data_IF_973251757007
#
_entry.id   IF_973251757007
#
_cell.length_a   1.000
_cell.length_b   1.000
_cell.length_c   1.000
_cell.angle_alpha   90.00
_cell.angle_beta   90.00
_cell.angle_gamma   90.00
#
_symmetry.space_group_name_H-M   'P 1'
#
loop_
_entity.id
_entity.type
_entity.pdbx_description
1 polymer ?
#
# COMPACT_ATOMS: atom_id res chain seq x y z
N UNK A 1 21.00 -18.70 5.37
CA UNK A 1 19.47 -18.83 4.86
C UNK A 1 18.75 -19.81 5.74
N UNK A 2 17.20 -19.65 5.55
CA UNK A 2 16.27 -19.77 6.72
C UNK A 2 15.70 -20.94 6.51
N UNK A 3 15.67 -22.12 7.52
CA UNK A 3 14.88 -22.83 6.41
C UNK A 3 13.16 -23.19 6.27
N UNK A 4 12.96 -23.84 5.14
CA UNK A 4 11.58 -23.73 4.87
C UNK A 4 10.33 -23.47 5.58
N UNK A 5 9.39 -22.78 5.56
CA UNK A 5 8.86 -21.86 6.46
C UNK A 5 9.22 -21.58 8.14
N UNK A 6 10.28 -21.36 8.08
CA UNK A 6 11.03 -20.16 9.13
C UNK A 6 10.53 -18.94 8.82
N UNK A 7 9.66 -18.45 9.16
CA UNK A 7 8.64 -17.30 8.48
C UNK A 7 9.47 -16.43 9.56
N UNK A 8 9.68 -16.68 11.00
CA UNK A 8 10.16 -15.85 12.18
C UNK A 8 11.40 -14.83 11.63
N UNK A 9 12.18 -15.78 11.00
CA UNK A 9 13.55 -15.48 10.32
C UNK A 9 13.31 -14.66 8.77
N UNK A 10 12.52 -14.95 8.45
CA UNK A 10 11.55 -14.05 7.41
C UNK A 10 11.43 -12.90 7.57
N UNK A 11 10.66 -12.85 9.03
CA UNK A 11 10.25 -11.24 9.47
C UNK A 11 11.30 -10.57 10.02
N UNK A 12 12.37 -10.94 10.46
CA UNK A 12 13.44 -10.22 11.25
C UNK A 12 14.34 -9.55 9.96
N UNK A 13 14.54 -10.52 8.76
CA UNK A 13 14.72 -9.70 7.47
C UNK A 13 14.17 -8.83 7.23
N UNK A 14 12.82 -8.76 6.60
CA UNK A 14 12.41 -7.39 6.16
C UNK A 14 12.05 -6.46 7.48
N UNK A 15 12.54 -6.66 8.83
CA UNK A 15 12.34 -5.74 9.66
C UNK A 15 13.51 -4.55 9.17
N UNK A 16 14.85 -5.47 9.32
CA UNK A 16 16.14 -5.11 8.52
C UNK A 16 16.10 -4.32 7.24
N UNK A 17 15.34 -4.40 6.06
CA UNK A 17 15.17 -3.44 5.45
C UNK A 17 14.37 -2.29 5.86
N UNK A 18 13.43 -2.14 7.02
CA UNK A 18 12.40 -0.94 6.87
C UNK A 18 13.25 0.53 7.48
N UNK A 19 14.70 0.50 7.76
CA UNK A 19 15.37 1.85 7.67
C UNK A 19 16.02 2.26 6.14
N UNK A 20 15.51 3.00 5.31
CA UNK A 20 15.98 3.45 4.48
C UNK A 20 16.16 5.17 4.55
N UNK A 21 17.74 5.32 4.49
CA UNK A 21 18.02 6.62 4.91
C UNK A 21 17.72 7.60 3.77
N UNK A 22 18.06 7.42 2.84
CA UNK A 22 18.43 8.18 0.84
C UNK A 22 16.76 7.84 0.55
N UNK A 23 15.28 7.15 1.27
CA UNK A 23 14.47 6.95 0.63
C UNK A 23 13.00 7.45 1.55
N UNK A 24 12.21 8.95 0.58
CA UNK A 24 11.17 9.15 1.42
C UNK A 24 11.71 9.73 2.84
N UNK A 25 10.74 9.46 4.20
CA UNK A 25 10.86 9.59 5.14
C UNK A 25 11.64 9.06 5.87
N UNK A 26 12.94 8.74 5.21
CA UNK A 26 13.66 7.47 6.26
C UNK A 26 12.95 5.86 6.24
N UNK A 27 12.49 5.98 5.64
CA UNK A 27 11.34 4.15 5.58
C UNK A 27 10.82 3.32 4.37
N UNK A 28 11.22 2.20 4.53
CA UNK A 28 10.38 1.48 3.80
C UNK A 28 9.05 0.75 3.74
N UNK A 29 8.67 1.22 5.23
CA UNK A 29 8.03 0.86 5.75
C UNK A 29 6.17 1.24 4.29
N UNK A 30 6.19 2.35 5.05
CA UNK A 30 5.10 2.89 4.01
C UNK A 30 5.20 2.44 2.44
N UNK A 31 5.83 2.02 1.65
CA UNK A 31 6.28 1.21 0.41
C UNK A 31 5.48 -0.38 0.62
N UNK A 32 5.82 -0.78 1.57
CA UNK A 32 5.57 -2.06 1.95
C UNK A 32 4.24 -2.32 2.26
N UNK A 33 3.61 -1.47 2.83
CA UNK A 33 2.06 -1.48 3.40
C UNK A 33 1.48 -1.35 1.76
N UNK A 34 1.68 -0.48 0.86
CA UNK A 34 1.25 -0.09 -0.22
C UNK A 34 1.74 -1.28 -1.66
N UNK A 35 2.75 -1.60 -1.31
CA UNK A 35 3.29 -2.82 -2.10
C UNK A 35 2.12 -4.44 -1.79
N UNK A 36 2.03 -5.07 -0.84
CA UNK A 36 1.14 -5.34 -0.16
C UNK A 36 -0.19 -5.13 -0.48
N UNK A 37 -1.15 -3.48 -0.32
CA UNK A 37 -2.30 -3.28 -0.86
C UNK A 37 -2.40 -3.80 -2.06
N UNK A 38 -1.55 -3.01 -3.24
CA UNK A 38 -1.59 -2.88 -4.70
C UNK A 38 -1.66 -4.58 -4.76
N UNK A 39 -0.51 -5.54 -4.45
CA UNK A 39 -0.51 -6.78 -4.68
C UNK A 39 -2.22 -7.35 -4.38
N UNK A 40 -2.83 -7.20 -3.69
CA UNK A 40 -4.18 -7.51 -3.26
C UNK A 40 -5.40 -6.25 -3.69
N UNK A 41 -5.41 -5.53 -3.86
CA UNK A 41 -6.01 -4.73 -4.85
C UNK A 41 -6.84 -5.30 -6.18
N UNK A 42 -6.10 -5.72 -6.66
CA UNK A 42 -6.73 -6.16 -8.02
C UNK A 42 -7.75 -7.02 -8.29
N UNK A 43 -7.37 -7.67 -7.17
CA UNK A 43 -8.72 -9.08 -7.34
C UNK A 43 -10.31 -8.33 -7.76
N UNK A 44 -10.81 -9.20 -8.44
CA UNK A 44 -12.12 -9.25 -8.94
C UNK A 44 -12.59 -10.82 -8.61
N UNK A 45 -13.86 -10.47 -7.63
CA UNK A 45 -14.83 -11.60 -7.46
C UNK A 45 -15.65 -12.56 -8.41
N UNK A 46 -16.05 -12.00 -9.68
CA UNK A 46 -16.71 -12.41 -10.53
C UNK A 46 -16.20 -12.97 -11.26
N UNK A 47 -14.82 -12.64 -11.79
CA UNK A 47 -13.83 -13.51 -12.95
C UNK A 47 -12.61 -14.64 -11.47
N UNK A 48 -12.30 -14.28 -10.48
CA UNK A 48 -11.75 -14.90 -9.74
C UNK A 48 -10.50 -14.58 -10.02
N UNK A 49 -9.55 -13.03 -10.89
CA UNK A 49 -8.46 -12.66 -11.38
C UNK A 49 -8.00 -11.80 -9.99
N UNK A 50 -6.44 -12.03 -10.19
CA UNK A 50 -5.58 -10.78 -9.50
C UNK A 50 -5.54 -11.30 -7.96
N UNK A 51 -5.43 -10.14 -7.04
CA UNK A 51 -5.43 -10.38 -5.84
C UNK A 51 -3.26 -10.76 -5.47
N UNK A 52 -3.68 -11.29 -3.88
CA UNK A 52 -1.99 -11.59 -3.70
C UNK A 52 -1.48 -12.56 -3.79
N UNK A 53 -2.23 -13.61 -4.68
CA UNK A 53 -1.85 -14.66 -5.08
C UNK A 53 -1.65 -15.29 -6.56
N UNK A 54 -0.13 -14.98 -6.64
CA UNK A 54 0.79 -15.45 -7.95
C UNK A 54 1.65 -14.15 -8.05
N UNK A 55 1.75 -12.84 -7.27
CA UNK A 55 2.84 -11.64 -7.46
C UNK A 55 2.67 -11.42 -9.35
N UNK A 56 1.81 -10.85 -9.57
CA UNK A 56 1.62 -10.38 -11.04
C UNK A 56 2.15 -9.36 -11.25
N UNK A 57 2.75 -8.31 -10.59
CA UNK A 57 3.66 -7.34 -10.63
C UNK A 57 5.03 -7.85 -11.11
N UNK A 58 5.82 -9.29 -11.18
CA UNK A 58 6.40 -9.31 -11.66
C UNK A 58 6.35 -9.13 -13.13
N UNK A 59 5.43 -9.46 -13.73
CA UNK A 59 5.24 -9.41 -15.36
C UNK A 59 4.84 -7.77 -15.61
N UNK A 60 4.67 -7.66 -16.94
CA UNK A 60 4.54 -5.90 -17.14
C UNK A 60 3.41 -5.44 -17.25
N UNK A 61 2.49 -6.42 -17.50
CA UNK A 61 1.02 -6.56 -17.63
C UNK A 61 0.50 -5.80 -16.39
N UNK A 62 1.01 -6.00 -15.34
CA UNK A 62 0.33 -5.45 -13.70
C UNK A 62 1.28 -4.69 -13.60
N UNK A 63 3.04 -5.25 -13.32
CA UNK A 63 3.89 -4.42 -12.71
C UNK A 63 4.32 -2.58 -13.48
N UNK A 64 3.73 -2.85 -14.83
CA UNK A 64 4.16 -1.69 -15.77
C UNK A 64 2.76 -0.86 -15.31
N UNK A 65 1.59 -1.11 -15.01
CA UNK A 65 0.28 -0.37 -14.89
C UNK A 65 0.62 0.81 -13.98
N UNK A 66 0.55 1.98 -14.62
CA UNK A 66 0.54 3.29 -13.82
C UNK A 66 0.33 3.69 -12.55
N UNK A 67 -0.83 2.86 -12.13
CA UNK A 67 -1.06 2.84 -10.71
C UNK A 67 -0.19 2.17 -9.56
N UNK A 68 0.95 1.29 -10.08
CA UNK A 68 1.68 0.59 -9.58
C UNK A 68 3.10 1.50 -9.68
N UNK A 69 2.91 2.53 -10.07
CA UNK A 69 4.52 3.59 -10.04
C UNK A 69 5.35 3.54 -8.97
N UNK A 70 6.77 3.13 -8.27
CA UNK A 70 6.87 3.28 -7.32
C UNK A 70 7.00 2.09 -6.74
N UNK A 71 6.47 1.06 -6.61
CA UNK A 71 6.00 -0.20 -6.11
C UNK A 71 7.62 -0.93 -6.67
N UNK A 72 8.20 -0.39 -7.51
CA UNK A 72 9.61 -1.01 -8.06
C UNK A 72 10.62 -0.74 -6.85
N UNK A 73 10.12 0.36 -5.77
CA UNK A 73 11.18 0.34 -4.73
C UNK A 73 11.19 -0.52 -3.75
N UNK A 74 9.84 -0.70 -3.39
CA UNK A 74 9.04 -2.05 -2.61
C UNK A 74 9.65 -3.26 -3.07
N UNK A 75 9.83 -3.72 -4.07
CA UNK A 75 10.31 -4.89 -4.56
C UNK A 75 11.94 -5.36 -4.42
N UNK A 76 12.58 -3.98 -5.14
CA UNK A 76 13.70 -4.14 -5.15
C UNK A 76 14.40 -4.40 -3.66
N UNK A 77 13.88 -3.58 -2.97
CA UNK A 77 14.11 -3.57 -1.25
C UNK A 77 13.92 -4.93 -0.70
N UNK A 78 13.08 -5.49 -1.18
CA UNK A 78 13.23 -7.06 -0.33
C UNK A 78 13.84 -8.27 -1.15
N UNK A 79 14.28 -7.95 -2.65
CA UNK A 79 15.28 -8.52 -3.18
C UNK A 79 16.69 -9.07 -1.60
N UNK A 80 16.99 -8.43 -1.10
CA UNK A 80 17.97 -9.19 -0.24
C UNK A 80 17.35 -10.22 0.74
N UNK A 81 16.01 -9.78 1.19
CA UNK A 81 15.70 -10.84 1.91
C UNK A 81 14.91 -12.51 0.89
N UNK A 82 14.50 -12.01 -0.29
CA UNK A 82 14.44 -13.23 -1.07
C UNK A 82 15.35 -13.82 -1.58
N UNK A 83 16.81 -13.10 -1.34
CA UNK A 83 18.03 -14.07 -2.07
C UNK A 83 18.47 -14.91 -0.55
N UNK A 84 17.88 -14.17 0.10
CA UNK A 84 18.40 -14.96 2.10
C UNK A 84 17.57 -16.20 1.77
N UNK A 85 16.20 -16.11 1.37
CA UNK A 85 15.03 -17.07 1.89
C UNK A 85 14.69 -17.47 0.35
N UNK A 86 15.11 -18.56 -0.28
CA UNK A 86 15.33 -18.58 -1.76
C UNK A 86 13.17 -19.60 -2.14
N UNK A 87 13.39 -20.36 -0.74
CA UNK A 87 11.77 -21.24 -0.69
C UNK A 87 10.42 -20.17 -0.68
N UNK A 88 10.79 -18.33 -0.33
CA UNK A 88 9.63 -17.49 0.49
C UNK A 88 9.11 -17.70 -1.27
N UNK A 89 7.78 -17.57 -1.47
CA UNK A 89 6.90 -17.14 -2.52
C UNK A 89 7.05 -15.34 -2.85
N UNK A 90 7.40 -14.78 -3.49
CA UNK A 90 7.15 -13.68 -3.78
C UNK A 90 5.54 -13.04 -3.14
N UNK A 91 4.73 -13.69 -3.75
CA UNK A 91 3.34 -13.47 -2.95
C UNK A 91 3.64 -13.60 -1.67
N UNK A 92 4.04 -14.28 -1.01
CA UNK A 92 4.13 -14.95 0.86
C UNK A 92 4.85 -13.32 1.04
N UNK A 93 6.18 -13.14 0.65
CA UNK A 93 7.18 -12.18 0.84
C UNK A 93 6.32 -10.66 0.87
N UNK A 94 5.82 -10.24 -0.34
CA UNK A 94 5.05 -8.96 -0.31
C UNK A 94 4.11 -9.08 0.68
N UNK A 95 3.10 -9.95 1.14
CA UNK A 95 2.11 -9.61 1.98
C UNK A 95 2.56 -9.64 3.74
N UNK A 96 3.56 -10.49 3.38
CA UNK A 96 3.93 -10.45 4.86
C UNK A 96 5.26 -9.04 5.13
N UNK A 97 5.67 -9.04 4.11
CA UNK A 97 6.44 -7.07 4.45
C UNK A 97 5.61 -5.84 4.82
N UNK A 98 4.24 -6.12 4.23
CA UNK A 98 3.19 -5.51 4.52
C UNK A 98 2.87 -5.57 6.03
N UNK A 99 2.22 -6.55 6.76
CA UNK A 99 1.97 -6.46 8.27
C UNK A 99 2.95 -6.20 8.83
N UNK A 100 4.38 -7.09 8.72
CA UNK A 100 5.55 -6.44 9.33
C UNK A 100 5.41 -4.70 9.45
N UNK A 101 5.56 -4.30 8.49
CA UNK A 101 6.01 -2.69 8.01
C UNK A 101 4.73 -2.10 9.10
N UNK A 102 3.13 -2.72 9.14
CA UNK A 102 2.36 -2.36 9.60
C UNK A 102 2.74 -2.26 11.09
N UNK A 103 3.21 -3.41 11.86
CA UNK A 103 3.46 -3.59 13.01
C UNK A 103 4.42 -2.95 13.71
N UNK A 104 5.73 -2.73 13.04
CA UNK A 104 6.99 -2.54 13.19
C UNK A 104 6.73 -0.54 13.71
N UNK A 105 5.59 0.07 12.50
CA UNK A 105 5.41 1.81 12.56
C UNK A 105 4.33 1.87 13.76
N UNK A 106 4.15 0.73 14.63
CA UNK A 106 3.04 1.05 15.73
C UNK A 106 1.87 0.74 15.41
N UNK A 107 1.54 -0.14 14.22
CA UNK A 107 0.13 -0.25 13.92
C UNK A 107 -0.48 -1.56 14.74
N UNK A 108 -1.50 -1.64 14.15
CA UNK A 108 -2.28 -3.30 14.91
C UNK A 108 -1.26 -4.27 14.43
N UNK A 109 -1.29 -5.62 15.15
CA UNK A 109 -1.17 -6.62 14.49
C UNK A 109 -2.08 -7.64 13.60
N UNK A 110 -1.74 -7.33 12.52
CA UNK A 110 -2.43 -7.94 11.25
C UNK A 110 -2.57 -10.01 11.07
N UNK A 111 -3.12 -10.82 11.14
CA UNK A 111 -3.87 -12.11 10.98
C UNK A 111 -2.92 -11.96 9.28
N UNK A 112 -2.11 -12.64 9.53
CA UNK A 112 -1.36 -13.17 8.21
C UNK A 112 -1.12 -14.98 8.05
N UNK A 113 -1.65 -15.56 7.20
CA UNK A 113 -1.45 -16.79 6.64
C UNK A 113 -0.36 -17.38 5.40
N UNK A 114 0.44 -18.04 5.50
CA UNK A 114 1.45 -18.47 4.64
C UNK A 114 0.73 -19.40 3.34
N UNK A 115 1.79 -19.54 2.41
CA UNK A 115 0.92 -20.71 1.42
C UNK A 115 1.02 -20.01 0.36
N UNK A 116 0.94 -18.70 -0.17
CA UNK A 116 0.87 -18.48 -1.67
C UNK A 116 1.36 -18.49 -2.40
N UNK A 117 1.34 -19.02 -4.04
CA UNK A 117 2.02 -19.06 -4.97
C UNK A 117 2.32 -18.38 -5.56
N UNK A 118 3.52 -17.95 -6.62
CA UNK A 118 3.77 -17.01 -7.56
C UNK A 118 3.94 -17.80 -8.68
N UNK A 119 2.75 -17.18 -9.45
CA UNK A 119 2.42 -17.60 -10.95
C UNK A 119 3.59 -17.53 -11.66
N UNK A 120 3.50 -18.33 -12.83
CA UNK A 120 4.89 -19.51 -13.94
C UNK A 120 4.62 -18.81 -15.10
N UNK A 121 3.90 -18.21 -15.05
CA UNK A 121 3.51 -17.14 -16.66
C UNK A 121 2.41 -16.13 -16.66
N UNK A 122 2.21 -15.33 -17.51
CA UNK A 122 0.96 -14.10 -17.61
C UNK A 122 -0.09 -14.22 -17.88
N UNK A 123 -0.36 -15.91 -18.02
CA UNK A 123 -1.98 -15.90 -18.82
C UNK A 123 -3.18 -15.92 -17.26
N UNK A 124 -2.84 -15.89 -15.66
CA UNK A 124 -3.85 -15.18 -14.81
C UNK A 124 -3.41 -13.82 -14.67
N UNK A 125 -2.49 -12.94 -15.30
CA UNK A 125 -2.05 -11.30 -14.63
C UNK A 125 -3.31 -10.37 -15.01
N UNK A 126 -3.80 -10.02 -13.89
CA UNK A 126 -4.96 -8.74 -14.12
C UNK A 126 -4.87 -8.26 -15.20
N UNK A 127 -6.31 -7.52 -16.12
CA UNK A 127 -6.04 -6.61 -17.01
C UNK A 127 -5.74 -5.29 -15.86
N UNK A 128 -4.89 -4.21 -16.52
CA UNK A 128 -4.64 -2.50 -15.49
C UNK A 128 -5.62 -2.21 -15.31
N UNK A 129 -5.87 -0.64 -14.44
CA UNK A 129 -6.85 -0.62 -14.11
C UNK A 129 -7.81 -0.49 -13.08
N UNK A 130 -7.48 -1.84 -12.39
CA UNK A 130 -8.49 -2.46 -11.26
C UNK A 130 -8.68 -1.47 -9.51
N UNK A 131 -7.27 -1.01 -9.64
CA UNK A 131 -6.88 0.04 -8.66
C UNK A 131 -8.19 0.84 -8.50
N UNK A 132 -8.00 1.69 -7.17
CA UNK A 132 -8.65 3.12 -7.43
C UNK A 132 -7.80 4.19 -7.35
N UNK A 133 -8.93 5.06 -8.25
CA UNK A 133 -8.08 6.36 -9.01
C UNK A 133 -8.55 7.56 -7.55
N UNK A 134 -7.46 7.68 -7.36
CA UNK A 134 -7.34 9.00 -5.92
C UNK A 134 -7.64 10.14 -6.86
N UNK A 135 -8.31 10.23 -7.58
CA UNK A 135 -8.97 11.43 -8.19
C UNK A 135 -10.20 11.57 -8.28
N UNK A 136 -10.96 10.25 -8.13
CA UNK A 136 -12.41 10.05 -8.07
C UNK A 136 -13.38 10.59 -6.70
N UNK A 137 -14.85 10.15 -6.85
CA UNK A 137 -15.48 10.38 -5.58
C UNK A 137 -15.65 8.95 -5.05
N UNK A 138 -16.94 9.08 -4.40
CA UNK A 138 -17.15 8.20 -3.58
C UNK A 138 -17.96 6.89 -4.29
N UNK A 139 -18.28 7.19 -5.18
CA UNK A 139 -18.86 6.05 -6.19
C UNK A 139 -17.62 5.51 -7.13
N UNK A 140 -16.69 6.15 -6.89
CA UNK A 140 -15.74 5.09 -7.76
C UNK A 140 -15.34 4.71 -6.79
N UNK A 141 -15.14 4.80 -5.42
CA UNK A 141 -14.34 3.45 -4.27
C UNK A 141 -15.65 3.02 -4.21
N UNK A 142 -16.74 2.85 -4.27
CA UNK A 142 -17.86 1.74 -3.90
C UNK A 142 -18.07 0.75 -5.13
N UNK A 143 -17.70 1.34 -6.85
CA UNK A 143 -17.61 0.41 -7.44
C UNK A 143 -16.10 -0.22 -7.59
N UNK A 144 -15.12 0.01 -7.20
CA UNK A 144 -13.80 -0.84 -7.09
C UNK A 144 -13.59 -1.56 -5.93
N UNK A 145 -14.48 -1.32 -4.66
CA UNK A 145 -14.27 -1.97 -3.51
C UNK A 145 -15.03 -3.12 -3.61
N UNK A 146 -16.58 -2.51 -3.94
CA UNK A 146 -17.63 -3.99 -3.98
C UNK A 146 -17.56 -5.06 -4.93
N UNK A 147 -16.81 -4.77 -5.77
CA UNK A 147 -16.15 -5.77 -6.45
C UNK A 147 -15.57 -6.88 -5.55
N UNK A 148 -14.50 -6.24 -4.59
CA UNK A 148 -13.90 -6.96 -3.55
C UNK A 148 -14.63 -7.70 -2.78
N UNK A 149 -15.87 -7.31 -2.58
CA UNK A 149 -17.03 -7.89 -1.80
C UNK A 149 -16.35 -6.94 -0.03
N UNK A 150 -16.20 -5.48 0.10
CA UNK A 150 -15.87 -4.84 0.87
C UNK A 150 -17.02 -3.76 1.02
N UNK A 151 -17.81 -3.61 1.81
CA UNK A 151 -18.92 -2.36 2.30
C UNK A 151 -18.49 -1.07 2.68
N UNK A 152 -18.53 -0.01 3.03
CA UNK A 152 -18.22 1.14 3.00
C UNK A 152 -17.38 1.31 4.53
N UNK A 153 -17.71 0.53 5.51
CA UNK A 153 -16.87 0.80 6.73
C UNK A 153 -15.62 0.25 6.72
N UNK A 154 -15.62 -1.13 5.74
CA UNK A 154 -14.39 -1.70 5.64
C UNK A 154 -13.21 -0.92 4.32
N UNK A 155 -14.24 -0.18 3.48
CA UNK A 155 -13.35 1.21 2.64
C UNK A 155 -12.79 2.05 3.28
N UNK A 156 -13.61 2.72 4.19
CA UNK A 156 -13.13 4.11 4.76
C UNK A 156 -11.90 2.92 6.11
N UNK A 157 -12.23 2.19 6.73
CA UNK A 157 -10.61 1.04 7.39
C UNK A 157 -9.56 1.14 6.80
N UNK A 158 -9.73 0.80 5.62
CA UNK A 158 -8.57 0.63 4.36
C UNK A 158 -7.98 2.18 4.12
N UNK A 159 -9.06 3.34 3.82
CA UNK A 159 -8.35 4.13 3.87
C UNK A 159 -7.31 4.98 4.46
N UNK A 160 -7.71 4.50 5.73
CA UNK A 160 -7.20 4.44 7.00
C UNK A 160 -4.94 4.54 6.92
N UNK A 161 -4.77 3.60 5.64
CA UNK A 161 -3.38 3.81 5.14
C UNK A 161 -3.21 4.71 4.63
N UNK A 162 -3.72 5.37 4.31
CA UNK A 162 -3.11 6.66 4.08
C UNK A 162 -2.50 7.74 5.25
N UNK A 163 -2.50 7.42 6.70
CA UNK A 163 -1.92 7.41 7.75
C UNK A 163 0.01 7.62 7.15
N UNK A 164 -0.01 6.24 6.49
CA UNK A 164 1.50 6.05 6.17
C UNK A 164 2.14 6.82 5.11
N UNK A 165 3.16 6.82 4.89
CA UNK A 165 3.55 7.89 3.37
C UNK A 165 3.53 8.78 2.85
N UNK A 166 3.35 9.22 1.69
CA UNK A 166 3.53 10.13 0.93
C UNK A 166 2.73 9.74 -0.47
N UNK A 167 2.10 11.05 -1.12
CA UNK A 167 2.03 11.02 -2.61
C UNK A 167 3.16 11.68 -3.16
N UNK A 168 4.13 11.30 -4.76
CA UNK A 168 4.67 11.72 -5.67
C UNK A 168 4.48 11.89 -6.76
N UNK A 169 4.61 13.43 -7.75
CA UNK A 169 4.31 13.81 -8.73
C UNK A 169 4.28 12.93 -9.94
N UNK A 170 5.87 12.19 -9.86
CA UNK A 170 6.62 11.16 -10.79
C UNK A 170 5.54 9.53 -10.49
N UNK A 171 5.04 9.20 -9.70
CA UNK A 171 4.24 8.11 -9.67
C UNK A 171 2.50 8.65 -9.94
N UNK A 172 2.25 9.07 -8.88
CA UNK A 172 0.66 9.12 -8.98
C UNK A 172 0.10 10.76 -9.18
N UNK A 173 1.20 11.85 -10.16
CA UNK A 173 0.72 12.39 -10.15
C UNK A 173 0.14 13.96 -8.84
N UNK A 174 0.32 12.86 -8.07
CA UNK A 174 -0.25 13.88 -6.07
C UNK A 174 0.74 13.80 -6.17
N UNK A 175 0.88 14.87 -4.98
CA UNK A 175 2.36 15.35 -3.91
C UNK A 175 1.99 15.63 -2.27
N UNK A 176 2.90 15.49 -1.66
CA UNK A 176 3.11 15.44 -0.19
C UNK A 176 2.39 14.48 0.48
N UNK A 177 2.81 14.81 2.19
CA UNK A 177 2.14 13.15 2.50
C UNK A 177 0.62 13.73 3.21
N UNK A 178 0.13 12.85 3.88
CA UNK A 178 -1.45 12.66 4.07
C UNK A 178 -1.41 14.12 6.35
N UNK A 179 0.00 13.24 6.66
CA UNK A 179 0.21 13.68 8.16
C UNK A 179 1.34 14.09 7.96
N UNK A 180 1.59 14.86 9.57
CA UNK A 180 3.36 15.18 9.47
C UNK A 180 4.10 14.38 10.08
N UNK A 181 3.60 13.11 10.36
CA UNK A 181 4.60 12.17 10.47
C UNK A 181 4.61 10.52 10.20
N UNK A 182 4.55 10.63 8.63
CA UNK A 182 4.23 9.32 7.58
C UNK A 182 5.19 7.95 8.02
N UNK A 183 5.57 7.65 8.97
CA UNK A 183 6.23 6.60 9.18
C UNK A 183 5.65 6.30 10.56
N UNK A 184 4.72 6.24 10.77
CA UNK A 184 4.25 6.01 12.48
C UNK A 184 2.85 5.67 12.12
N UNK A 185 2.08 4.54 12.35
CA UNK A 185 1.14 4.09 12.27
C UNK A 185 -0.46 4.43 13.39
N UNK A 186 -0.95 5.48 13.04
CA UNK A 186 -1.76 5.89 14.10
C UNK A 186 -3.33 6.45 13.23
N UNK A 187 -4.56 7.08 14.24
CA UNK A 187 -5.53 7.73 13.81
C UNK A 187 -5.57 9.36 13.13
N UNK A 188 -4.15 9.90 12.75
CA UNK A 188 -4.06 11.28 12.53
C UNK A 188 -4.62 11.23 11.25
N UNK A 189 -4.48 10.75 10.72
CA UNK A 189 -5.58 10.59 8.68
C UNK A 189 -6.89 11.17 9.27
N UNK A 190 -7.60 10.57 9.68
CA UNK A 190 -9.09 10.70 9.74
C UNK A 190 -9.33 12.37 10.71
N UNK A 191 -8.58 12.27 11.69
CA UNK A 191 -8.38 13.33 12.53
C UNK A 191 -8.15 14.50 12.16
N UNK A 192 -7.20 14.80 11.06
CA UNK A 192 -6.65 16.06 10.42
C UNK A 192 -7.80 15.78 9.06
N UNK A 193 -8.35 15.14 8.64
CA UNK A 193 -8.67 15.20 8.03
C UNK A 193 -10.62 15.77 8.18
N UNK A 194 -10.40 15.81 9.16
CA UNK A 194 -12.16 16.70 10.09
C UNK A 194 -11.98 17.99 10.67
N UNK A 195 -10.35 18.27 11.03
CA UNK A 195 -10.04 19.17 11.57
C UNK A 195 -9.56 20.19 11.04
N UNK A 196 -8.88 20.04 10.34
CA UNK A 196 -8.18 20.96 9.18
C UNK A 196 -8.93 21.48 7.87
N UNK A 197 -9.10 23.03 7.68
CA UNK A 197 -9.62 23.14 6.43
C UNK A 197 -8.34 23.02 5.15
N UNK A 198 -9.62 22.46 4.07
CA UNK A 198 -8.70 21.90 3.01
C UNK A 198 -9.35 22.28 1.41
N UNK A 199 -7.93 23.31 1.63
CA UNK A 199 -8.25 24.29 0.51
C UNK A 199 -7.88 23.53 -1.06
N UNK A 200 -8.21 23.45 -2.15
CA UNK A 200 -8.38 23.22 -3.20
C UNK A 200 -7.25 23.90 -4.09
N UNK A 201 -6.36 22.39 -4.59
CA UNK A 201 -5.04 23.10 -5.35
C UNK A 201 -5.08 22.50 -6.84
N UNK A 202 -4.67 22.89 -7.64
CA UNK A 202 -4.36 22.58 -9.04
C UNK A 202 -3.07 22.91 -8.69
N UNK A 203 -2.42 20.94 -9.33
CA UNK A 203 -0.79 21.01 -9.34
C UNK A 203 -0.64 21.48 -10.35
N UNK A 204 1.23 21.84 -10.97
CA UNK A 204 1.56 21.87 -12.25
C UNK A 204 1.27 21.14 -13.48
N UNK A 205 1.28 19.69 -13.20
CA UNK A 205 0.58 18.57 -13.97
C UNK A 205 -0.67 18.72 -14.18
N UNK A 206 -1.77 20.00 -13.61
CA UNK A 206 -2.95 19.66 -14.00
C UNK A 206 -3.86 19.02 -13.18
N UNK A 207 -2.83 17.98 -12.19
CA UNK A 207 -4.17 17.49 -11.39
C UNK A 207 -4.78 18.00 -10.18
N UNK A 208 -5.71 17.88 -10.15
CA UNK A 208 -6.36 18.57 -8.96
C UNK A 208 -6.16 17.88 -7.36
N UNK A 209 -5.45 18.45 -5.82
CA UNK A 209 -5.79 17.99 -4.80
C UNK A 209 -6.08 18.69 -3.97
N UNK A 210 -5.89 18.61 -2.92
CA UNK A 210 -6.66 19.42 -1.48
C UNK A 210 -5.30 19.64 -0.47
N UNK A 211 -5.25 20.81 0.04
CA UNK A 211 -3.77 21.32 0.56
C UNK A 211 -4.39 21.98 2.16
N UNK A 212 -3.03 21.52 2.80
CA UNK A 212 -3.70 22.15 4.34
C UNK A 212 -2.13 23.13 4.60
N UNK A 213 -1.80 24.00 4.41
CA UNK A 213 -1.10 25.31 5.22
C UNK A 213 -1.01 25.38 6.65
N UNK A 214 0.09 25.41 7.35
CA UNK A 214 0.41 25.29 8.63
C UNK A 214 0.18 27.05 8.68
N UNK A 215 -0.62 27.85 9.43
CA UNK A 215 -0.48 29.04 9.41
C UNK A 215 1.19 29.63 10.18
N UNK A 216 1.20 28.77 10.89
CA UNK A 216 2.82 28.68 11.57
C UNK A 216 4.34 28.48 11.06
N UNK A 217 3.67 27.83 9.55
CA UNK A 217 4.75 27.06 8.67
C UNK A 217 5.94 28.17 8.08
N UNK A 218 7.21 27.65 8.24
CA UNK A 218 8.42 28.24 7.83
C UNK A 218 8.13 28.01 5.82
N UNK A 219 8.96 29.13 5.28
CA UNK A 219 9.19 28.81 3.96
C UNK A 219 10.04 27.74 3.70
N UNK A 220 9.24 26.67 3.02
CA UNK A 220 9.66 25.70 2.33
C UNK A 220 8.98 24.68 3.12
N UNK A 221 8.50 24.71 4.32
CA UNK A 221 7.98 23.67 5.03
C UNK A 221 7.08 22.88 4.37
N UNK A 222 7.15 21.96 4.47
CA UNK A 222 5.98 20.97 3.19
C UNK A 222 4.15 20.70 3.59
N UNK A 223 3.68 21.12 2.49
CA UNK A 223 2.36 21.22 3.04
C UNK A 223 1.33 19.76 3.24
N UNK A 224 0.30 19.61 4.21
CA UNK A 224 0.01 18.43 4.13
C UNK A 224 -0.92 18.21 2.81
N UNK A 225 -1.41 17.33 2.50
CA UNK A 225 -2.68 16.97 1.19
C UNK A 225 -3.67 15.89 1.65
N UNK A 226 -4.93 15.89 0.88
CA UNK A 226 -5.68 14.96 0.64
C UNK A 226 -5.82 15.19 -1.34
N UNK A 227 -6.28 13.63 -1.34
CA UNK A 227 -6.80 13.34 -2.63
C UNK A 227 -8.42 13.58 -2.72
N UNK A 228 -8.96 13.38 -3.78
CA UNK A 228 -10.19 13.97 -4.00
C UNK A 228 -11.06 12.88 -3.42
N UNK A 229 -10.82 11.85 -3.17
CA UNK A 229 -11.63 10.39 -2.56
C UNK A 229 -10.98 10.41 -1.20
N UNK A 230 -10.12 10.64 -0.73
CA UNK A 230 -9.90 11.30 0.65
C UNK A 230 -10.99 11.98 1.30
N UNK A 231 -11.03 13.47 0.50
CA UNK A 231 -12.40 14.14 0.82
C UNK A 231 -13.56 13.90 0.54
N UNK A 232 -13.36 12.91 -0.59
CA UNK A 232 -15.25 11.62 -0.40
C UNK A 232 -15.68 11.24 0.73
N UNK A 233 -14.78 10.59 1.21
CA UNK A 233 -14.90 9.85 3.04
C UNK A 233 -15.29 11.25 4.35
N UNK A 234 -15.03 12.26 4.11
CA UNK A 234 -15.74 12.99 4.61
C UNK A 234 -17.20 13.68 4.39
N UNK A 235 -17.29 13.74 2.82
CA UNK A 235 -18.32 14.55 2.48
C UNK A 235 -19.46 13.54 2.24
N UNK A 236 -19.25 12.25 2.18
CA UNK A 236 -20.47 11.01 1.57
C UNK A 236 -20.97 10.66 3.30
N UNK A 237 -21.86 10.99 3.60
CA UNK A 237 -22.94 10.79 4.84
C UNK A 237 -22.31 9.16 5.48
N UNK A 238 -22.15 8.02 4.61
CA UNK A 238 -22.37 6.50 4.78
C UNK A 238 -20.66 6.51 5.57
N UNK A 239 -19.70 6.85 4.77
CA UNK A 239 -18.62 7.00 4.84
C UNK A 239 -18.18 7.76 6.04
N UNK A 240 -18.60 9.34 6.02
CA UNK A 240 -18.11 10.27 6.99
C UNK A 240 -18.53 9.61 8.81
N UNK A 241 -19.94 8.87 8.54
CA UNK A 241 -19.91 8.08 10.01
C UNK A 241 -18.66 7.56 10.80
N UNK A 242 -17.79 6.65 9.47
CA UNK A 242 -17.06 5.59 10.01
C UNK A 242 -15.71 6.16 10.02
N UNK A 243 -15.37 7.96 9.46
CA UNK A 243 -14.50 8.74 9.67
C UNK A 243 -14.44 9.34 10.88
N UNK A 244 -15.64 9.65 11.13
CA UNK A 244 -15.78 10.27 12.38
C UNK A 244 -15.30 9.25 13.91
N UNK A 245 -15.85 8.17 13.48
CA UNK A 245 -15.72 6.80 14.63
C UNK A 245 -14.65 6.93 14.44
N UNK A 246 -13.67 6.76 13.84
CA UNK A 246 -12.24 6.53 13.67
C UNK A 246 -10.99 7.97 13.92
N UNK A 247 -11.72 8.66 13.81
CA UNK A 247 -11.07 9.85 14.45
C UNK A 247 -11.01 10.18 15.99
N UNK A 248 -12.24 9.94 16.53
CA UNK A 248 -12.33 9.93 17.88
C UNK A 248 -11.65 8.19 18.64
N UNK A 249 -11.76 7.25 18.16
CA UNK A 249 -11.42 6.06 18.70
C UNK A 249 -10.44 5.59 18.08
N UNK A 250 -9.22 5.27 18.10
CA UNK A 250 -7.80 4.80 17.82
C UNK A 250 -7.97 3.20 17.76
N UNK A 251 -8.54 2.81 18.86
CA UNK A 251 -8.09 1.30 19.28
C UNK A 251 -9.70 0.54 18.38
N UNK A 252 -10.42 1.15 18.29
CA UNK A 252 -11.56 1.23 17.42
C UNK A 252 -11.10 0.82 15.53
N UNK A 253 -10.49 1.89 15.01
CA UNK A 253 -9.84 2.06 14.23
C UNK A 253 -9.10 0.75 13.40
N UNK A 254 -8.02 0.52 14.52
CA UNK A 254 -6.86 -0.56 14.76
C UNK A 254 -7.60 -1.73 14.71
N UNK A 255 -8.79 -2.24 15.31
CA UNK A 255 -9.57 -3.48 15.32
C UNK A 255 -9.92 -3.72 14.11
N UNK A 256 -10.08 -2.58 13.35
CA UNK A 256 -11.05 -3.00 12.38
C UNK A 256 -9.91 -2.77 10.93
N UNK A 257 -9.02 -1.78 10.97
CA UNK A 257 -7.99 -2.13 10.18
C UNK A 257 -7.70 -3.07 10.01
N UNK A 258 -6.98 -4.43 11.20
CA UNK A 258 -6.12 -5.38 11.05
C UNK A 258 -7.32 -6.15 10.44
N UNK A 259 -8.28 -6.09 10.72
CA UNK A 259 -9.61 -7.16 10.27
C UNK A 259 -9.45 -7.56 8.85
N UNK A 260 -9.75 -6.27 8.28
CA UNK A 260 -9.97 -5.41 6.50
C UNK A 260 -9.00 -5.50 6.04
N UNK A 261 -7.35 -5.69 6.53
CA UNK A 261 -6.32 -5.59 5.40
C UNK A 261 -5.94 -6.92 5.76
N UNK A 262 -6.49 -8.27 6.32
CA UNK A 262 -6.41 -9.21 7.06
C UNK A 262 -6.97 -10.14 5.86
N UNK A 263 -8.31 -9.49 5.55
CA UNK A 263 -9.20 -10.17 4.53
C UNK A 263 -8.69 -9.66 3.07
N UNK A 264 -8.15 -8.26 3.27
CA UNK A 264 -7.96 -8.17 1.40
C UNK A 264 -7.00 -8.85 1.06
N UNK A 265 -5.62 -9.18 2.11
CA UNK A 265 -4.35 -10.35 1.32
C UNK A 265 -4.84 -11.39 1.35
N UNK A 266 -6.00 -11.71 1.94
CA UNK A 266 -6.56 -13.27 1.48
C UNK A 266 -7.87 -13.33 0.72
N UNK A 267 -7.81 -12.44 -0.25
CA UNK A 267 -8.84 -12.60 -1.25
C UNK A 267 -8.53 -13.06 -2.31
N UNK A 268 -9.05 -14.25 -2.90
CA UNK A 268 -8.34 -15.16 -3.96
C UNK A 268 -7.92 -16.40 -3.48
N UNK A 269 -7.91 -16.41 -1.88
CA UNK A 269 -6.98 -17.54 -1.30
C UNK A 269 -7.69 -18.38 -0.68
N UNK A 270 -7.98 -19.66 -1.40
CA UNK A 270 -8.58 -21.15 -1.21
C UNK A 270 -8.12 -21.69 -0.01
N UNK A 271 -8.85 -22.44 1.17
CA UNK A 271 -7.38 -23.07 2.18
C UNK A 271 -8.52 -24.51 2.59
N UNK A 272 -7.89 -25.62 2.79
CA UNK A 272 -8.65 -26.45 3.74
C UNK A 272 -8.75 -26.29 4.94
N UNK A 273 -9.69 -27.28 5.93
CA UNK A 273 -9.54 -27.37 7.04
C UNK A 273 -8.04 -27.08 7.93
N UNK A 274 -6.91 -27.42 7.50
CA UNK A 274 -5.19 -27.40 8.23
C UNK A 274 -5.27 -25.73 7.56
N UNK A 275 -5.89 -24.98 6.97
CA UNK A 275 -5.39 -24.22 6.59
C UNK A 275 -3.77 -23.93 5.45
N UNK A 276 -4.04 -25.01 4.63
CA UNK A 276 -3.43 -25.11 3.62
C UNK A 276 -4.03 -24.23 2.01
N UNK A 277 -3.10 -23.52 1.56
CA UNK A 277 -3.73 -22.78 0.07
C UNK A 277 -3.99 -24.49 -0.88
N UNK A 278 -5.02 -24.31 -1.54
CA UNK A 278 -5.33 -25.42 -2.63
C UNK A 278 -5.77 -24.43 -3.83
N UNK A 279 -5.58 -23.73 -3.90
CA UNK A 279 -5.02 -22.53 -5.65
C UNK A 279 -3.65 -23.32 -6.22
N UNK A 280 -4.30 -24.18 -6.67
CA UNK A 280 -2.90 -24.87 -7.99
C UNK A 280 -2.40 -24.71 -9.05
N UNK A 281 -3.28 -23.78 -9.13
CA UNK A 281 -3.19 -22.75 -11.29
C UNK A 281 -1.78 -22.10 -11.13
N UNK A 282 -0.55 -22.28 -10.02
CA UNK A 282 0.60 -21.25 -10.03
C UNK A 282 1.69 -23.07 -9.83
N UNK A 283 0.68 -24.09 -9.73
CA UNK A 283 2.04 -25.15 -9.46
C UNK A 283 2.31 -26.14 -10.55
N UNK A 284 3.04 -25.79 -11.90
CA UNK A 284 3.24 -26.79 -12.79
C UNK A 284 4.69 -27.43 -12.05
N UNK A 285 4.38 -28.34 -11.54
CA UNK A 285 5.93 -29.18 -10.96
C UNK A 285 6.84 -28.95 -9.75
N UNK A 286 6.37 -27.79 -9.06
CA UNK A 286 7.48 -27.43 -8.31
C UNK A 286 7.18 -25.51 -8.41
N UNK A 287 7.89 -25.29 -7.12
CA UNK A 287 7.92 -23.50 -7.27
C UNK A 287 8.87 -23.07 -8.23
N UNK A 288 8.18 -22.79 -9.50
CA UNK A 288 9.13 -22.18 -10.26
C UNK A 288 8.60 -20.58 -10.25
N UNK A 289 9.47 -19.80 -9.73
CA UNK A 289 9.70 -18.70 -10.17
C UNK A 289 9.70 -17.59 -11.31
N UNK A 290 8.50 -17.30 -11.77
CA UNK A 290 8.76 -16.24 -13.03
C UNK A 290 10.04 -15.19 -13.24
N UNK A 291 9.66 -14.73 -14.26
CA UNK A 291 10.75 -13.31 -14.00
C UNK A 291 10.91 -12.61 -13.49
N UNK A 292 11.90 -11.94 -12.38
CA UNK A 292 12.27 -11.04 -11.46
C UNK A 292 12.01 -9.65 -12.67
N UNK A 293 11.76 -8.59 -11.73
CA UNK A 293 11.85 -7.40 -12.48
C UNK A 293 13.68 -6.80 -11.75
N UNK A 294 14.30 -6.12 -12.41
CA UNK A 294 15.25 -5.32 -11.76
C UNK A 294 15.70 -5.51 -10.40
N UNK A 295 16.78 -5.57 -10.00
CA UNK A 295 17.20 -5.42 -8.60
C UNK A 295 17.31 -3.73 -7.90
N UNK A 296 17.84 -2.99 -9.45
CA UNK A 296 17.75 -1.55 -9.48
C UNK A 296 16.32 -1.35 -9.20
N UNK A 297 15.62 0.21 -9.17
CA UNK A 297 14.19 0.43 -9.04
C UNK A 297 14.66 1.53 -10.76
N UNK A 298 13.63 0.83 -11.59
CA UNK A 298 13.39 1.57 -12.89
C UNK A 298 12.45 2.50 -13.13
N UNK A 299 12.19 3.21 -12.16
CA UNK A 299 11.44 4.46 -12.23
C UNK A 299 12.42 5.60 -12.30
N UNK A 300 11.54 6.67 -13.15
CA UNK A 300 11.87 7.86 -13.22
C UNK A 300 12.88 8.50 -11.84
N UNK A 301 13.84 9.32 -12.21
CA UNK A 301 15.24 9.44 -11.07
C UNK A 301 13.83 10.63 -10.52
N UNK A 302 14.13 10.34 -9.17
CA UNK A 302 13.84 11.56 -8.33
C UNK A 302 14.40 12.77 -8.66
N UNK A 303 12.97 13.71 -8.94
CA UNK A 303 13.84 15.19 -8.77
C UNK A 303 14.74 15.55 -7.72
N UNK A 304 16.59 16.38 -7.36
CA UNK A 304 16.15 16.77 -6.62
C UNK A 304 16.01 17.19 -5.83
N UNK A 305 15.30 17.41 -4.26
CA UNK A 305 15.06 19.03 -3.64
C UNK A 305 15.66 19.84 -4.05
N UNK A 306 14.96 20.72 -3.91
CA UNK A 306 16.11 22.08 -4.59
C UNK A 306 16.40 22.31 -2.77
N UNK A 307 17.73 22.28 -2.68
CA UNK A 307 18.54 22.84 -1.57
C UNK A 307 18.09 24.24 -1.28
N UNK A 308 17.73 24.21 -0.26
CA UNK A 308 16.95 25.50 0.73
C UNK A 308 18.66 25.80 0.60
N UNK A 309 19.09 27.11 -0.17
CA UNK A 309 19.82 27.91 -0.36
C UNK A 309 19.93 28.69 1.43
N UNK A 310 20.91 28.17 2.50
CA UNK A 310 20.85 28.88 3.50
C UNK A 310 21.92 29.69 3.29
N UNK A 311 20.99 31.54 3.10
CA UNK A 311 21.76 32.36 2.99
C UNK A 311 22.15 32.66 4.18
N UNK A 312 23.06 32.40 4.71
CA UNK A 312 23.50 33.15 5.93
C UNK A 312 23.79 34.56 5.80
N UNK A 313 22.85 35.23 6.23
CA UNK A 313 23.83 37.24 6.78
C UNK A 313 23.16 37.38 8.11
#
# INVERSE_FOLDING_TARGET
MSSPGDYSAVRKDIVAQLKKPDYDDGSAGPVFVRLAWHSAGTYDAETDTGGSNGAGMRYEAEGGDPSNAGLQYGRAFLEPVKEKHPWITYSDLWTLAGVVAIKEMGGPEVEWKPGRTDLVDDSKVPPRGRLPDGAQGADHLRFIFNRMGFNDQEIVALAGGHNLGRCHTDRSGFEGPWVNNPTRFSNQFFKLLLKLEWTPRKLANGMRQFVYEDPDAEEGDELLMMLPTDIALKTDPSFRQWVEKYAEDKDLFFDHFAKVFAKLVELGIRRDEKGVVLNTDNVKGGYISAPKKSNTPTGPPRKPKAEAVRARL
#
